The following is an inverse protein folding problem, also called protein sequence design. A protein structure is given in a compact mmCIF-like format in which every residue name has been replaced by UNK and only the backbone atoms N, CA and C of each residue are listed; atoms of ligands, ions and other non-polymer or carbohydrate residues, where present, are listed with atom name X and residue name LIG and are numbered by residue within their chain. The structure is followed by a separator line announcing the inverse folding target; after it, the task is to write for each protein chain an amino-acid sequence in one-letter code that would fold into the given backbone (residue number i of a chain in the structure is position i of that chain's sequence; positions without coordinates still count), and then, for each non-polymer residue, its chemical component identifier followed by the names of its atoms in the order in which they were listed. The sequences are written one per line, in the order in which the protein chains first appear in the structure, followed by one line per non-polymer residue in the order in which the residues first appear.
data_IF_015869694879
#
_entry.id   IF_015869694879
#
_cell.length_a   1.000
_cell.length_b   1.000
_cell.length_c   1.000
_cell.angle_alpha   90.00
_cell.angle_beta   90.00
_cell.angle_gamma   90.00
#
_symmetry.space_group_name_H-M   'P 1'
#
loop_
_entity.id
_entity.type
_entity.pdbx_description
1 polymer ?
#
# COMPACT_ATOMS: atom_id res chain seq x y z
N UNK A 1 6.42 -3.00 -14.93
CA UNK A 1 5.54 -1.53 -15.26
C UNK A 1 5.04 -2.23 -17.13
N UNK A 2 4.07 -2.10 -16.83
CA UNK A 2 3.42 -2.93 -18.63
C UNK A 2 3.47 -1.94 -20.05
N UNK A 3 3.12 -0.60 -18.99
CA UNK A 3 3.26 0.72 -19.83
C UNK A 3 3.62 1.89 -19.12
N UNK A 4 4.47 2.80 -19.93
CA UNK A 4 4.42 4.52 -18.82
C UNK A 4 5.88 4.84 -19.75
N UNK A 5 6.33 5.34 -18.70
CA UNK A 5 7.82 6.09 -18.27
C UNK A 5 8.28 5.88 -17.12
N UNK A 6 9.98 6.12 -17.42
CA UNK A 6 10.89 6.36 -16.28
C UNK A 6 10.94 7.65 -16.65
N UNK A 7 11.27 8.88 -15.51
CA UNK A 7 11.97 10.12 -16.17
C UNK A 7 12.22 10.53 -14.26
N UNK A 8 13.07 11.37 -14.60
CA UNK A 8 13.76 12.62 -13.69
C UNK A 8 13.13 13.83 -13.58
N UNK A 9 12.18 14.04 -12.57
CA UNK A 9 11.37 15.25 -11.88
C UNK A 9 12.45 15.86 -11.09
N UNK A 10 13.34 17.05 -11.83
CA UNK A 10 14.17 18.14 -11.25
C UNK A 10 12.73 19.26 -10.86
N UNK A 11 12.04 19.47 -10.67
CA UNK A 11 11.58 20.67 -10.44
C UNK A 11 11.18 20.64 -8.69
N UNK A 12 11.72 22.14 -8.59
CA UNK A 12 11.17 22.27 -6.65
C UNK A 12 10.32 21.84 -5.96
N UNK A 13 9.89 20.64 -5.64
CA UNK A 13 8.44 20.63 -5.06
C UNK A 13 8.87 19.08 -3.99
N UNK A 14 8.44 18.74 -2.87
CA UNK A 14 8.32 17.69 -2.25
C UNK A 14 7.85 16.43 -2.81
N UNK A 15 7.56 16.14 -4.05
CA UNK A 15 7.36 14.95 -4.90
C UNK A 15 8.39 14.62 -5.81
N UNK A 16 9.43 15.66 -6.02
CA UNK A 16 10.84 15.65 -6.88
C UNK A 16 11.49 14.10 -6.82
N UNK A 17 12.08 13.85 -7.72
CA UNK A 17 12.30 12.01 -7.41
C UNK A 17 12.80 11.57 -9.04
N UNK A 18 13.57 10.74 -9.39
CA UNK A 18 13.29 10.12 -10.32
C UNK A 18 12.52 8.89 -9.88
N UNK A 19 11.10 8.42 -11.16
CA UNK A 19 10.19 8.28 -10.89
C UNK A 19 9.61 7.01 -12.11
N UNK A 20 8.66 6.15 -11.59
CA UNK A 20 8.37 5.38 -12.90
C UNK A 20 6.72 5.99 -12.74
N UNK A 21 6.11 6.17 -13.80
CA UNK A 21 4.50 7.08 -14.23
C UNK A 21 4.16 5.76 -14.99
N UNK A 22 2.70 5.25 -14.96
CA UNK A 22 2.24 4.43 -15.75
C UNK A 22 1.11 2.93 -15.43
N UNK A 23 1.18 1.96 -15.97
CA UNK A 23 0.46 0.87 -15.51
C UNK A 23 1.34 -0.30 -15.17
N UNK A 24 1.01 -0.67 -14.09
CA UNK A 24 1.82 -1.80 -13.57
C UNK A 24 0.73 -3.68 -13.31
N UNK A 25 1.63 -4.20 -13.21
CA UNK A 25 1.11 -5.74 -12.89
C UNK A 25 2.08 -6.01 -11.83
N UNK A 26 1.71 -6.84 -10.60
CA UNK A 26 2.03 -7.35 -9.44
C UNK A 26 2.38 -8.78 -10.13
N UNK A 27 3.12 -9.57 -10.21
CA UNK A 27 3.58 -11.10 -10.49
C UNK A 27 3.84 -11.76 -9.48
N UNK A 28 3.00 -12.68 -9.26
CA UNK A 28 3.40 -13.95 -8.04
C UNK A 28 3.46 -15.20 -7.95
N UNK A 29 4.83 -16.06 -7.92
CA UNK A 29 5.02 -17.05 -8.37
C UNK A 29 5.55 -18.04 -7.61
N UNK A 30 4.17 -18.81 -7.58
CA UNK A 30 4.01 -20.09 -5.80
C UNK A 30 4.20 -21.11 -7.02
N UNK A 31 5.25 -22.24 -6.51
CA UNK A 31 5.97 -23.23 -7.05
C UNK A 31 6.21 -22.85 -8.42
N UNK A 32 5.79 -23.95 -9.49
CA UNK A 32 6.05 -23.63 -10.90
C UNK A 32 4.81 -22.57 -11.76
N UNK A 33 3.58 -22.19 -10.59
CA UNK A 33 2.86 -21.03 -11.22
C UNK A 33 3.30 -19.70 -11.05
N UNK A 34 2.90 -18.82 -11.99
CA UNK A 34 3.01 -17.50 -11.92
C UNK A 34 1.37 -16.93 -12.80
N UNK A 35 1.37 -15.84 -12.19
CA UNK A 35 0.02 -14.82 -11.69
C UNK A 35 0.33 -14.07 -12.03
N UNK A 36 -0.21 -12.78 -12.55
CA UNK A 36 -0.12 -11.37 -12.87
C UNK A 36 -0.91 -10.68 -12.91
N UNK A 37 -1.56 -9.76 -11.94
CA UNK A 37 -2.71 -9.15 -11.59
C UNK A 37 -2.38 -7.86 -12.00
N UNK A 38 -3.31 -7.09 -12.46
CA UNK A 38 -3.78 -5.28 -12.92
C UNK A 38 -3.58 -4.73 -11.68
N UNK A 39 -2.77 -3.82 -11.30
CA UNK A 39 -2.89 -2.70 -10.03
C UNK A 39 -3.64 -1.71 -10.44
N UNK A 40 -3.92 -0.91 -11.44
CA UNK A 40 -4.36 0.40 -12.03
C UNK A 40 -5.85 0.50 -11.46
N UNK A 41 -6.64 -0.94 -11.83
CA UNK A 41 -7.74 -0.80 -11.31
C UNK A 41 -8.02 0.01 -9.04
N UNK A 42 -7.33 -1.26 -8.45
CA UNK A 42 -7.35 -0.45 -7.37
C UNK A 42 -6.89 0.94 -7.12
N UNK A 43 -6.04 1.59 -8.01
CA UNK A 43 -5.72 2.91 -7.39
C UNK A 43 -6.76 3.87 -8.44
N UNK A 44 -7.61 3.14 -9.25
CA UNK A 44 -8.78 4.29 -9.97
C UNK A 44 -8.41 4.14 -11.22
N UNK A 45 -7.95 3.32 -11.82
CA UNK A 45 -7.26 3.31 -13.47
C UNK A 45 -6.83 3.97 -13.98
N UNK A 46 -6.57 5.09 -13.62
CA UNK A 46 -5.51 6.06 -13.79
C UNK A 46 -3.83 5.43 -13.95
N UNK A 47 -2.43 6.17 -14.50
CA UNK A 47 -1.53 5.46 -14.34
C UNK A 47 -1.42 5.87 -13.00
N UNK A 48 -0.20 4.76 -12.60
CA UNK A 48 0.72 5.36 -10.91
C UNK A 48 1.77 5.96 -11.01
N UNK A 49 1.94 6.42 -9.75
CA UNK A 49 3.46 6.63 -9.57
C UNK A 49 4.10 6.19 -8.85
N UNK A 50 4.94 5.81 -8.55
CA UNK A 50 6.46 5.34 -8.01
C UNK A 50 7.73 5.52 -7.67
N UNK A 51 8.24 5.86 -6.91
CA UNK A 51 9.68 6.22 -7.08
C UNK A 51 10.75 5.19 -7.87
N UNK A 52 11.23 5.92 -8.43
CA UNK A 52 12.31 4.68 -9.48
C UNK A 52 13.93 4.52 -8.56
N UNK A 53 13.57 4.35 -7.47
CA UNK A 53 14.27 3.11 -6.44
C UNK A 53 13.77 1.76 -6.41
N UNK A 54 14.85 0.41 -6.00
CA UNK A 54 14.81 -0.59 -5.49
C UNK A 54 14.13 -0.67 -4.03
N UNK A 55 12.74 -0.97 -3.83
CA UNK A 55 12.26 -1.29 -2.56
C UNK A 55 11.62 -2.60 -2.17
N UNK A 56 11.71 -3.13 -0.64
CA UNK A 56 10.75 -4.78 -0.46
C UNK A 56 9.60 -4.60 -0.16
N UNK A 57 9.29 -5.43 -0.78
CA UNK A 57 7.09 -5.19 -0.31
C UNK A 57 7.55 -6.26 1.38
N UNK A 58 6.52 -4.86 2.12
CA UNK A 58 6.84 -5.69 3.43
C UNK A 58 5.40 -7.16 3.50
N UNK A 59 5.62 -7.79 3.60
CA UNK A 59 4.68 -9.05 3.73
C UNK A 59 4.50 -9.48 5.42
N UNK A 60 2.99 -9.72 5.99
CA UNK A 60 2.75 -10.15 7.43
C UNK A 60 1.50 -11.07 7.03
N UNK A 61 1.49 -11.74 7.93
CA UNK A 61 -0.18 -12.37 8.80
C UNK A 61 -0.63 -11.28 9.56
N UNK A 62 -2.00 -10.65 8.54
CA UNK A 62 -2.44 -8.91 9.91
C UNK A 62 -4.11 -10.20 10.07
N UNK A 63 -4.31 -11.23 9.27
CA UNK A 63 -5.76 -11.77 9.49
C UNK A 63 -5.55 -13.35 9.67
N UNK A 64 -6.23 -13.83 10.52
CA UNK A 64 -6.13 -15.23 10.72
C UNK A 64 -6.65 -16.33 9.33
N UNK A 65 -6.93 -15.89 8.37
CA UNK A 65 -7.30 -16.79 7.46
C UNK A 65 -6.08 -17.49 6.58
N UNK A 66 -4.48 -17.16 7.11
CA UNK A 66 -3.40 -17.96 6.64
C UNK A 66 -2.88 -17.18 5.53
N UNK A 67 -3.52 -16.78 5.18
CA UNK A 67 -3.16 -15.78 3.63
C UNK A 67 -1.87 -14.75 4.15
N UNK A 68 -0.76 -14.55 3.23
CA UNK A 68 -0.21 -13.87 3.45
C UNK A 68 -0.53 -12.19 2.93
N UNK A 69 -0.42 -11.07 3.76
CA UNK A 69 -0.54 -9.69 3.35
C UNK A 69 0.81 -9.25 3.35
N UNK A 70 0.62 -8.10 1.96
CA UNK A 70 1.60 -7.29 1.98
C UNK A 70 0.67 -5.76 1.43
N UNK A 71 1.55 -4.81 1.65
CA UNK A 71 0.97 -3.41 1.29
C UNK A 71 1.68 -3.16 0.44
N UNK A 72 0.77 -1.69 -0.42
CA UNK A 72 1.51 -1.20 -1.96
C UNK A 72 0.60 0.15 -1.91
N UNK A 73 1.67 1.28 -2.09
CA UNK A 73 0.82 2.51 -2.23
C UNK A 73 1.89 3.12 -3.16
N UNK A 74 1.14 4.56 -3.57
CA UNK A 74 1.99 5.06 -4.39
C UNK A 74 1.65 6.57 -3.73
N UNK A 75 2.39 7.71 -4.63
CA UNK A 75 2.00 8.90 -4.15
C UNK A 75 0.77 9.57 -4.23
N UNK A 76 0.22 10.10 -3.24
CA UNK A 76 -0.83 10.97 -3.34
C UNK A 76 -0.43 12.70 -2.73
N UNK A 77 0.45 13.34 -1.87
CA UNK A 77 0.32 14.61 -1.86
C UNK A 77 1.75 14.67 -1.11
N UNK A 78 2.38 16.10 -1.30
CA UNK A 78 4.07 16.31 -0.19
C UNK A 78 3.94 15.65 1.09
N UNK A 79 2.67 14.81 1.56
CA UNK A 79 2.94 14.65 2.89
C UNK A 79 2.60 13.43 3.16
N UNK A 80 1.83 12.54 2.08
CA UNK A 80 0.96 11.60 2.13
C UNK A 80 1.68 10.83 0.51
N UNK A 81 1.69 9.37 0.84
CA UNK A 81 1.41 8.19 -0.19
C UNK A 81 0.00 7.21 0.39
N UNK A 82 -0.94 6.87 -0.71
CA UNK A 82 -1.72 6.34 -0.40
C UNK A 82 -1.36 4.79 -0.88
N UNK A 83 -2.02 4.02 0.21
CA UNK A 83 -1.71 2.39 0.38
C UNK A 83 -2.87 1.92 0.45
N UNK A 84 -2.88 0.56 0.07
CA UNK A 84 -3.70 -0.51 0.49
C UNK A 84 -3.01 -1.82 0.91
N UNK A 85 -3.67 -2.51 1.18
CA UNK A 85 -3.47 -4.06 2.15
C UNK A 85 -3.79 -5.03 1.15
N UNK A 86 -3.45 -6.01 0.14
CA UNK A 86 -3.79 -6.59 -0.67
C UNK A 86 -3.39 -8.45 0.28
N UNK A 87 -4.27 -8.98 0.00
CA UNK A 87 -4.09 -10.70 0.36
C UNK A 87 -3.13 -11.70 -0.77
N UNK A 88 -2.43 -12.20 -0.69
CA UNK A 88 -1.91 -13.31 -1.36
C UNK A 88 -2.53 -14.73 -1.53
N UNK A 89 -3.99 -15.02 -2.20
CA UNK A 89 -4.22 -16.60 -1.93
C UNK A 89 -3.35 -17.47 -2.48
N UNK A 90 -3.76 -18.71 -2.28
CA UNK A 90 -2.18 -20.08 -2.85
C UNK A 90 -2.84 -20.20 -4.12
N UNK A 91 -3.96 -19.12 -5.07
CA UNK A 91 -4.31 -19.19 -6.62
C UNK A 91 -3.33 -17.82 -7.15
N UNK A 92 -2.09 -17.08 -6.35
CA UNK A 92 -1.85 -15.79 -6.66
C UNK A 92 -2.04 -14.62 -7.52
N UNK A 93 -3.15 -14.92 -7.31
CA UNK A 93 -4.32 -13.40 -7.91
C UNK A 93 -4.46 -13.20 -6.53
N UNK A 94 -3.82 -12.07 -6.80
CA UNK A 94 -3.68 -10.99 -5.54
C UNK A 94 -5.18 -10.12 -5.56
N UNK A 95 -5.68 -10.25 -4.42
CA UNK A 95 -7.33 -8.73 -4.56
C UNK A 95 -7.11 -7.88 -2.90
N UNK A 96 -7.29 -6.66 -2.97
CA UNK A 96 -7.31 -5.80 -2.02
C UNK A 96 -7.87 -6.20 -0.93
N UNK A 97 -7.76 -5.87 0.23
CA UNK A 97 -8.34 -5.92 1.65
C UNK A 97 -8.57 -5.26 2.58
N UNK A 98 -8.01 -4.14 2.01
CA UNK A 98 -8.45 -2.63 2.51
C UNK A 98 -8.66 -1.94 1.90
N UNK A 99 -9.37 -0.75 2.61
CA UNK A 99 -9.74 0.59 1.91
C UNK A 99 -8.14 1.06 1.83
N UNK A 100 -8.12 2.64 1.15
CA UNK A 100 -7.58 3.30 0.81
C UNK A 100 -6.75 4.14 2.06
N UNK A 101 -5.51 4.41 2.92
CA UNK A 101 -4.86 4.89 3.74
C UNK A 101 -3.55 5.37 3.45
N UNK A 102 -3.35 6.42 4.64
CA UNK A 102 -2.39 7.61 3.75
C UNK A 102 -1.04 7.39 5.39
N UNK A 103 -0.29 7.45 4.72
CA UNK A 103 1.11 7.20 5.38
C UNK A 103 2.13 8.39 4.67
N UNK A 104 2.70 8.88 5.70
CA UNK A 104 3.95 9.92 5.42
C UNK A 104 5.23 9.15 5.50
N UNK A 105 5.44 8.64 3.93
CA UNK A 105 6.53 7.63 3.65
C UNK A 105 6.70 8.30 2.34
N UNK A 106 7.51 7.58 1.84
CA UNK A 106 8.22 7.63 0.37
C UNK A 106 8.69 6.48 -0.56
N UNK A 107 8.17 4.94 0.24
CA UNK A 107 8.40 4.03 -0.38
C UNK A 107 7.48 3.79 -0.95
N UNK A 108 7.68 2.14 -1.96
CA UNK A 108 6.07 1.68 -2.82
C UNK A 108 5.48 0.95 -1.92
N UNK A 109 6.27 0.23 -0.34
CA UNK A 109 5.69 -0.85 0.73
C UNK A 109 6.17 0.14 1.75
N UNK A 110 5.30 0.57 2.49
CA UNK A 110 5.64 1.23 3.83
C UNK A 110 5.72 -0.09 5.25
N UNK A 111 6.62 0.04 5.55
CA UNK A 111 7.25 -1.03 7.12
C UNK A 111 5.98 -0.10 8.72
N UNK A 112 5.45 1.22 8.22
CA UNK A 112 4.59 1.63 8.99
C UNK A 112 3.15 0.97 9.30
N UNK A 113 2.93 -0.14 8.93
CA UNK A 113 1.70 -1.46 9.25
C UNK A 113 2.51 -2.33 10.89
N UNK A 114 2.00 -2.02 11.85
CA UNK A 114 2.33 -2.47 12.36
C UNK A 114 1.42 -3.52 13.25
N UNK A 115 1.47 -5.22 13.14
CA UNK A 115 0.05 -5.98 13.43
C UNK A 115 -0.22 -6.11 14.77
N UNK A 116 -1.88 -6.31 14.81
CA UNK A 116 -2.15 -6.72 15.77
C UNK A 116 -3.09 -7.79 15.74
N UNK A 117 -3.57 -8.00 17.00
CA UNK A 117 -4.57 -9.22 16.74
C UNK A 117 -5.44 -9.49 15.37
N UNK A 118 -5.49 -9.95 14.42
CA UNK A 118 -6.69 -9.88 13.58
C UNK A 118 -6.79 -8.57 12.93
N UNK A 119 -5.65 -8.01 12.79
CA UNK A 119 -5.89 -6.75 12.42
C UNK A 119 -4.23 -5.54 11.78
N UNK A 120 -4.13 -4.43 12.01
CA UNK A 120 -3.11 -3.98 11.52
C UNK A 120 -3.24 -2.01 12.47
N UNK A 121 -2.34 -1.40 13.01
CA UNK A 121 -2.06 -0.18 13.09
C UNK A 121 -1.34 0.19 11.99
N UNK A 122 -1.39 1.45 11.39
CA UNK A 122 -0.94 2.54 10.88
C UNK A 122 -0.73 4.25 11.21
N UNK A 123 0.37 4.24 11.51
CA UNK A 123 0.92 5.79 12.11
C UNK A 123 1.21 6.54 10.72
N UNK A 124 0.60 7.55 11.16
CA UNK A 124 0.13 8.99 9.96
C UNK A 124 0.73 10.16 10.73
N UNK A 125 0.62 11.12 9.98
CA UNK A 125 0.89 13.24 10.61
C UNK A 125 0.20 13.83 10.19
N UNK A 126 -1.21 13.82 10.87
CA UNK A 126 -2.15 15.09 10.53
C UNK A 126 -1.95 16.79 10.38
N UNK A 127 -1.84 17.27 9.83
CA UNK A 127 -1.43 18.65 9.27
C UNK A 127 -2.23 18.98 9.73
N UNK A 128 -3.74 19.08 9.64
CA UNK A 128 -4.61 19.88 9.97
C UNK A 128 -4.63 19.96 11.74
N UNK A 129 -4.31 18.45 12.45
CA UNK A 129 -4.59 18.37 14.08
C UNK A 129 -3.28 18.78 14.72
N UNK A 130 -2.50 18.97 13.71
CA UNK A 130 -0.48 19.03 14.27
C UNK A 130 -0.25 17.76 15.37
N UNK A 131 0.05 16.71 14.72
CA UNK A 131 0.90 15.90 15.18
C UNK A 131 0.69 13.80 14.51
N UNK A 132 1.10 13.28 14.89
CA UNK A 132 0.68 12.15 14.46
C UNK A 132 0.21 11.31 15.65
N UNK A 133 -0.87 10.76 14.26
CA UNK A 133 -1.79 9.87 14.60
C UNK A 133 -1.96 8.25 14.10
N UNK A 134 -2.30 7.68 14.95
CA UNK A 134 -2.57 6.12 14.53
C UNK A 134 -3.90 5.90 14.36
N UNK A 135 -3.97 5.08 13.49
CA UNK A 135 -5.53 4.09 12.49
C UNK A 135 -5.23 2.25 13.13
N UNK A 136 -6.50 1.94 13.92
CA UNK A 136 -6.27 0.63 14.14
C UNK A 136 -7.42 0.19 12.90
N UNK A 137 -7.26 -1.02 12.59
CA UNK A 137 -7.88 -1.92 11.27
C UNK A 137 -8.12 -2.72 12.04
N UNK A 138 -9.29 -3.83 11.97
CA UNK A 138 -9.52 -4.95 11.77
C UNK A 138 -9.72 -5.48 10.95
N UNK A 139 -9.68 -7.21 10.85
CA UNK A 139 -10.59 -7.87 9.78
C UNK A 139 -12.25 -8.34 10.09
N UNK A 140 -12.47 -7.82 8.96
CA UNK A 140 -14.02 -8.13 9.14
C UNK A 140 -14.22 -9.35 8.50
N UNK A 141 -15.10 -10.39 9.41
CA UNK A 141 -14.87 -11.93 8.33
C UNK A 141 -16.09 -11.98 7.80
N UNK A 142 -17.27 -11.05 7.42
CA UNK A 142 -18.73 -11.14 6.74
C UNK A 142 -18.20 -10.13 6.03
N UNK A 143 -16.95 -9.07 5.57
CA UNK A 143 -16.66 -8.35 4.29
C UNK A 143 -15.10 -8.78 4.16
N UNK A 144 -14.27 -9.62 3.30
CA UNK A 144 -13.71 -10.13 3.51
C UNK A 144 -11.82 -8.92 3.06
N UNK A 145 -11.89 -8.03 4.48
CA UNK A 145 -11.73 -6.46 4.54
C UNK A 145 -11.45 -6.03 5.57
N UNK A 146 -10.53 -5.97 5.69
CA UNK A 146 -9.62 -4.65 7.32
C UNK A 146 -10.73 -3.45 7.35
N UNK A 147 -11.56 -3.65 7.82
CA UNK A 147 -12.29 -2.06 8.41
C UNK A 147 -11.51 -1.03 9.77
N UNK A 148 -11.74 0.23 9.18
CA UNK A 148 -11.74 1.17 9.96
C UNK A 148 -11.96 0.34 11.86
N UNK A 149 -11.57 0.54 12.88
CA UNK A 149 -11.98 0.19 14.23
C UNK A 149 -11.97 1.62 14.80
N UNK A 150 -10.72 1.99 15.04
CA UNK A 150 -10.02 3.48 15.72
C UNK A 150 -9.19 4.17 15.33
N UNK A 151 -9.09 5.23 16.00
CA UNK A 151 -7.82 6.34 15.78
C UNK A 151 -7.99 7.07 17.25
N UNK A 152 -6.41 7.33 17.66
CA UNK A 152 -6.05 8.11 18.75
C UNK A 152 -4.48 8.64 18.41
N UNK A 153 -4.64 10.31 19.00
CA UNK A 153 -3.57 10.64 18.65
C UNK A 153 -2.14 9.54 19.10
N UNK A 154 -0.99 9.94 18.79
CA UNK A 154 0.13 9.37 19.51
C UNK A 154 0.94 10.64 19.25
N UNK A 155 2.25 10.24 20.28
CA UNK A 155 3.11 11.42 20.58
C UNK A 155 4.38 11.12 19.21
#
# INVERSE_FOLDING_TARGET
MTDGRRYKDDRLWCGSADKYEGFFVIVVSIGDGRVETRLNPFFGNGPMWFRASSWNLALAHYNTNGEWQFNLGQYESCNSWSYRVFSIPSSGEIYAVSDRFSVSDFEGSTSNLFPVENGFRVKYYDNSRGGNWEMTYRWDPAGPMFRFESERRVD
#
